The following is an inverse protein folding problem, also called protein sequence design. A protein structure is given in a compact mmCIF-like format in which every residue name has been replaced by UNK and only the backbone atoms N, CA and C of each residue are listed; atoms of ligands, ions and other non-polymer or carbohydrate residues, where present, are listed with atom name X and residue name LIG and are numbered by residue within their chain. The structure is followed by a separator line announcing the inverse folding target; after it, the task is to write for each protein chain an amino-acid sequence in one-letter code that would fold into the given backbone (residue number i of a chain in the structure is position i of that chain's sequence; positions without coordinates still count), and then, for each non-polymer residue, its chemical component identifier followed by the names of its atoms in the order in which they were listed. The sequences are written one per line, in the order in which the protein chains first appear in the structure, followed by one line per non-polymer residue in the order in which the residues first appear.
data_IF_440924885453
#
_entry.id   IF_440924885453
#
_cell.length_a   1.000
_cell.length_b   1.000
_cell.length_c   1.000
_cell.angle_alpha   90.00
_cell.angle_beta   90.00
_cell.angle_gamma   90.00
#
_symmetry.space_group_name_H-M   'P 1'
#
loop_
_entity.id
_entity.type
_entity.pdbx_description
1 polymer ?
#
# COMPACT_ATOMS: atom_id res chain seq x y z
N UNK A 1 -6.13 -12.68 -0.45
CA UNK A 1 -4.88 -11.74 -0.11
C UNK A 1 -5.08 -10.76 0.72
N UNK A 2 -4.70 -10.19 1.73
CA UNK A 2 -4.55 -9.25 2.05
C UNK A 2 -2.78 -8.39 1.61
N UNK A 3 -3.36 -7.11 0.73
CA UNK A 3 -2.32 -5.94 0.36
C UNK A 3 -1.82 -5.19 1.58
N UNK A 4 -0.76 -5.20 1.96
CA UNK A 4 -0.43 -4.21 2.78
C UNK A 4 0.12 -2.93 2.57
N UNK A 5 -0.52 -1.64 2.66
CA UNK A 5 0.11 -0.66 2.48
C UNK A 5 1.68 -0.09 2.92
N UNK A 6 2.30 0.52 2.02
CA UNK A 6 4.17 0.99 2.80
C UNK A 6 3.74 0.97 4.26
N UNK A 7 3.49 2.33 4.90
CA UNK A 7 3.21 2.58 6.17
C UNK A 7 3.05 1.48 7.24
N UNK A 8 2.35 -0.03 6.93
CA UNK A 8 1.64 -0.76 7.52
C UNK A 8 3.05 -1.31 7.83
N UNK A 9 3.74 -1.98 6.72
CA UNK A 9 5.26 -2.31 7.04
C UNK A 9 6.21 -1.90 7.94
N UNK A 10 6.23 -0.40 7.42
CA UNK A 10 7.13 0.31 8.36
C UNK A 10 7.05 0.58 10.01
N UNK A 11 5.70 0.40 10.21
CA UNK A 11 5.05 0.58 11.69
C UNK A 11 5.60 -0.75 12.38
N UNK A 12 5.03 -1.64 11.64
CA UNK A 12 4.97 -3.27 12.19
C UNK A 12 6.79 -2.99 12.38
N UNK A 13 7.77 -2.56 11.71
CA UNK A 13 9.51 -2.49 12.13
C UNK A 13 10.11 -1.31 12.95
N UNK A 14 8.42 -0.37 13.86
CA UNK A 14 8.92 0.96 14.02
C UNK A 14 8.30 0.59 15.94
N UNK A 15 9.33 -0.02 16.71
CA UNK A 15 8.29 -0.38 18.17
C UNK A 15 8.09 0.69 18.44
N UNK A 16 8.56 2.11 18.32
CA UNK A 16 7.75 3.44 19.14
C UNK A 16 7.06 4.14 18.45
N UNK A 17 5.66 3.37 17.19
CA UNK A 17 5.11 3.87 16.38
C UNK A 17 3.61 3.42 17.27
N UNK A 18 2.18 4.20 17.64
CA UNK A 18 1.42 4.10 17.76
C UNK A 18 1.05 3.29 16.97
N UNK A 19 1.17 2.73 16.04
CA UNK A 19 0.34 1.38 15.01
C UNK A 19 1.22 0.45 15.09
N UNK A 20 2.07 0.34 15.95
CA UNK A 20 3.14 -1.02 15.77
C UNK A 20 2.79 -2.23 16.15
N UNK A 21 1.58 -2.15 17.25
CA UNK A 21 1.18 -3.42 17.31
C UNK A 21 0.05 -3.84 16.67
N UNK A 22 -0.90 -2.41 15.91
CA UNK A 22 -2.06 -2.93 14.98
C UNK A 22 -1.19 -4.00 13.87
N UNK A 23 -0.09 -2.97 13.08
CA UNK A 23 0.49 -3.32 11.80
C UNK A 23 1.04 -5.14 12.28
N UNK A 24 1.76 -5.42 13.56
CA UNK A 24 2.05 -6.93 13.33
C UNK A 24 0.75 -7.69 13.41
N UNK A 25 -0.56 -7.44 13.95
CA UNK A 25 -1.41 -8.30 14.22
C UNK A 25 -2.25 -7.98 12.60
N UNK A 26 -2.33 -7.73 12.34
CA UNK A 26 -2.57 -7.45 10.83
C UNK A 26 -1.76 -8.11 10.12
N UNK A 27 -0.13 -8.16 9.60
CA UNK A 27 0.45 -9.17 8.96
C UNK A 27 0.66 -10.27 9.17
N UNK A 28 0.08 -10.74 11.06
CA UNK A 28 0.23 -11.81 11.46
C UNK A 28 -0.75 -12.29 11.22
N UNK A 29 -1.97 -12.01 11.07
CA UNK A 29 -3.43 -12.48 10.88
C UNK A 29 -3.66 -12.60 9.42
N UNK A 30 -2.94 -12.13 8.57
CA UNK A 30 -2.62 -12.03 7.20
C UNK A 30 -1.99 -13.35 6.82
N UNK A 31 -0.88 -13.42 7.39
CA UNK A 31 0.09 -14.25 7.01
C UNK A 31 -0.43 -15.90 7.41
N UNK A 32 -1.41 -16.05 8.76
CA UNK A 32 -2.03 -17.24 9.09
C UNK A 32 -3.53 -17.51 8.04
N UNK A 33 -3.57 -16.41 7.21
CA UNK A 33 -5.45 -16.86 6.93
C UNK A 33 -5.29 -16.21 5.62
N UNK A 34 -5.77 -15.56 4.62
CA UNK A 34 -5.80 -15.52 3.11
C UNK A 34 -4.18 -15.01 2.63
N UNK A 35 -3.32 -14.87 3.11
CA UNK A 35 -1.63 -14.13 2.68
C UNK A 35 -1.59 -12.96 2.60
N UNK A 36 -0.33 -12.56 3.11
CA UNK A 36 -0.02 -11.05 2.88
C UNK A 36 0.75 -10.86 2.28
N UNK A 37 0.74 -9.73 1.73
CA UNK A 37 1.36 -8.91 0.21
C UNK A 37 1.56 -7.84 0.38
N UNK A 38 2.97 -7.39 -0.71
CA UNK A 38 3.21 -6.17 -1.20
C UNK A 38 3.42 -6.38 -2.22
N UNK A 39 3.59 -4.75 -3.17
CA UNK A 39 3.44 -4.95 -4.55
C UNK A 39 4.86 -4.51 -4.37
N UNK A 40 5.51 -4.53 -6.16
CA UNK A 40 6.88 -3.77 -6.40
C UNK A 40 6.79 -2.67 -6.09
N UNK A 41 6.14 -1.77 -6.06
CA UNK A 41 5.99 -0.53 -5.09
C UNK A 41 6.05 0.16 -4.14
N UNK A 42 5.30 -0.93 -2.91
CA UNK A 42 6.03 -0.61 -1.57
C UNK A 42 7.40 -1.48 -1.46
N UNK A 43 7.98 -2.21 -2.44
CA UNK A 43 8.93 -2.69 -2.04
C UNK A 43 10.16 -1.61 -2.76
N UNK A 44 9.60 -0.84 -3.47
CA UNK A 44 10.95 0.26 -4.05
C UNK A 44 10.90 1.37 -3.20
N UNK A 45 9.79 1.69 -2.20
CA UNK A 45 9.72 2.54 -1.64
C UNK A 45 10.70 1.79 -0.45
N UNK A 46 10.07 0.54 0.37
CA UNK A 46 10.81 0.29 1.52
C UNK A 46 12.56 0.18 1.00
N UNK A 47 13.21 -0.50 0.08
CA UNK A 47 14.62 -0.69 -0.30
C UNK A 47 15.28 0.91 -0.45
N UNK A 48 13.97 2.28 -0.71
CA UNK A 48 14.43 3.50 -1.02
C UNK A 48 15.41 4.13 0.57
N UNK A 49 14.58 3.40 1.92
CA UNK A 49 14.90 3.91 3.42
C UNK A 49 16.38 4.01 3.21
N UNK A 50 16.88 4.56 4.11
CA UNK A 50 18.69 4.54 4.16
C UNK A 50 18.91 3.85 5.10
N UNK A 51 20.18 3.30 5.19
CA UNK A 51 21.09 2.20 5.60
C UNK A 51 20.69 0.55 5.68
N UNK A 52 19.63 0.48 4.94
CA UNK A 52 19.08 -1.07 4.58
C UNK A 52 19.59 -1.37 3.09
N UNK A 53 20.27 -2.26 3.18
CA UNK A 53 20.72 -2.90 1.36
C UNK A 53 19.03 -3.43 1.28
N UNK A 54 18.52 -3.33 -0.64
CA UNK A 54 17.67 -3.61 -0.95
C UNK A 54 17.20 -5.29 -0.87
N UNK A 55 18.63 -6.25 -0.76
CA UNK A 55 18.24 -8.07 -0.82
C UNK A 55 18.26 -7.91 1.08
N UNK A 56 19.11 -7.62 1.64
CA UNK A 56 17.99 -7.25 3.30
C UNK A 56 16.45 -7.22 3.18
N UNK A 57 16.37 -6.35 2.78
CA UNK A 57 14.74 -5.70 2.77
C UNK A 57 14.13 -6.75 2.79
N UNK A 58 14.33 -7.50 0.95
CA UNK A 58 13.70 -8.34 0.55
C UNK A 58 13.34 -9.57 1.70
N UNK A 59 14.78 -10.25 2.02
CA UNK A 59 14.79 -11.05 2.81
C UNK A 59 14.29 -11.16 4.12
N UNK A 60 14.40 -9.94 4.80
CA UNK A 60 13.24 -9.65 5.76
C UNK A 60 11.80 -9.95 5.58
N UNK A 61 11.50 -9.70 4.34
CA UNK A 61 9.79 -9.22 4.04
C UNK A 61 9.69 -10.72 4.27
N UNK A 62 10.11 -11.81 3.50
CA UNK A 62 9.81 -13.02 2.84
C UNK A 62 10.03 -13.68 4.23
N UNK A 63 11.04 -14.07 4.90
CA UNK A 63 10.88 -14.36 6.32
C UNK A 63 9.83 -13.99 7.56
N UNK A 64 9.27 -12.78 7.58
CA UNK A 64 8.12 -12.25 7.45
C UNK A 64 6.91 -13.30 7.20
N UNK A 65 7.00 -14.18 6.04
CA UNK A 65 5.88 -14.56 4.90
C UNK A 65 5.21 -13.82 4.41
N UNK A 66 5.44 -12.13 4.23
CA UNK A 66 5.29 -11.45 2.96
C UNK A 66 5.40 -11.79 1.52
N UNK A 67 4.11 -12.10 0.57
CA UNK A 67 5.04 -11.87 -0.95
C UNK A 67 4.81 -11.38 -1.11
N UNK A 68 5.59 -11.04 -2.50
CA UNK A 68 5.90 -9.80 -3.12
C UNK A 68 5.34 -10.00 -4.43
N UNK A 69 4.42 -9.25 -5.02
CA UNK A 69 3.94 -8.90 -6.38
C UNK A 69 4.46 -8.06 -7.30
N UNK A 70 4.49 -8.17 -8.15
CA UNK A 70 4.76 -7.48 -10.02
C UNK A 70 3.47 -6.44 -9.61
N UNK A 71 3.15 -5.47 -10.27
CA UNK A 71 1.63 -4.87 -10.62
C UNK A 71 1.66 -5.00 -11.62
N UNK A 72 0.55 -5.46 -12.14
CA UNK A 72 0.02 -6.09 -13.34
C UNK A 72 -0.48 -4.64 -14.17
N UNK A 73 0.03 -4.72 -15.89
CA UNK A 73 -0.50 -4.14 -16.49
C UNK A 73 -2.26 -3.25 -16.28
N UNK A 74 -3.15 -4.23 -16.18
CA UNK A 74 -4.39 -3.59 -15.38
C UNK A 74 -4.50 -2.76 -14.49
N UNK A 75 -3.56 -3.51 -13.56
CA UNK A 75 -3.74 -2.52 -12.26
C UNK A 75 -3.12 -1.12 -12.80
N UNK A 76 -1.76 -0.99 -13.52
CA UNK A 76 -1.25 0.27 -13.59
C UNK A 76 -2.36 1.32 -14.40
N UNK A 77 -2.91 0.26 -15.40
CA UNK A 77 -3.99 1.36 -15.79
C UNK A 77 -4.95 2.04 -15.61
N UNK A 78 -5.64 1.32 -14.68
CA UNK A 78 -6.67 1.52 -13.35
C UNK A 78 -6.28 2.60 -12.55
N UNK A 79 -4.84 2.17 -11.77
CA UNK A 79 -4.14 3.94 -11.11
C UNK A 79 -4.23 4.94 -12.10
N UNK A 80 -3.48 4.53 -13.29
CA UNK A 80 -3.56 6.09 -14.24
C UNK A 80 -5.38 6.72 -14.16
N UNK A 81 -6.02 5.73 -14.39
CA UNK A 81 -7.60 6.79 -14.62
C UNK A 81 -7.70 6.93 -13.15
N UNK A 82 -7.51 6.78 -12.38
CA UNK A 82 -7.88 6.91 -10.76
C UNK A 82 -7.47 8.16 -10.09
N UNK A 83 -6.11 8.37 -10.54
CA UNK A 83 -4.84 9.24 -10.41
C UNK A 83 -5.44 10.63 -11.38
N UNK A 84 -5.78 10.56 -12.08
CA UNK A 84 -6.70 11.24 -13.46
C UNK A 84 -7.99 11.63 -12.79
N UNK A 85 -8.33 11.32 -12.31
CA UNK A 85 -9.71 11.61 -11.81
C UNK A 85 -9.65 12.23 -10.22
N UNK A 86 -8.69 11.88 -9.35
CA UNK A 86 -7.97 13.10 -8.47
C UNK A 86 -7.63 14.14 -8.73
N UNK A 87 -6.62 14.03 -9.84
CA UNK A 87 -6.10 15.27 -10.01
C UNK A 87 -7.32 16.33 -10.72
N UNK A 88 -8.20 16.14 -11.62
CA UNK A 88 -9.61 16.77 -12.20
C UNK A 88 -10.31 17.15 -10.63
N UNK A 89 -10.09 16.24 -9.51
CA UNK A 89 -11.32 16.48 -8.64
C UNK A 89 -10.65 17.74 -7.91
N UNK A 90 -9.30 17.51 -7.37
CA UNK A 90 -8.24 18.38 -7.01
C UNK A 90 -8.40 20.03 -7.30
N UNK A 91 -8.39 19.68 -8.93
CA UNK A 91 -8.60 21.09 -9.71
C UNK A 91 -9.57 22.29 -8.99
N UNK A 92 -10.97 21.21 -9.47
CA UNK A 92 -12.40 22.25 -9.30
C UNK A 92 -12.35 22.33 -7.65
N UNK A 93 -11.69 21.96 -6.53
CA UNK A 93 -12.07 22.52 -5.32
C UNK A 93 -10.90 23.28 -4.47
N UNK A 94 -9.96 23.39 -5.29
CA UNK A 94 -8.96 24.06 -4.99
C UNK A 94 -8.22 25.06 -6.29
N UNK A 95 -8.47 24.83 -7.03
CA UNK A 95 -7.90 25.71 -8.34
C UNK A 95 -6.15 25.42 -8.15
N UNK A 96 -6.51 24.91 -7.55
CA UNK A 96 -4.78 23.88 -7.56
C UNK A 96 -4.19 22.43 -8.45
N UNK A 97 -3.79 22.47 -9.38
CA UNK A 97 -3.10 21.45 -10.20
C UNK A 97 -1.63 20.57 -9.30
N UNK A 98 -1.45 20.55 -8.17
CA UNK A 98 -0.42 19.97 -7.42
C UNK A 98 -1.78 18.84 -6.62
N UNK A 99 -0.79 17.86 -6.98
CA UNK A 99 -1.54 16.26 -6.13
C UNK A 99 -0.91 16.34 -4.69
N UNK A 100 -2.00 16.09 -3.66
CA UNK A 100 -1.20 16.21 -2.23
C UNK A 100 -1.64 14.30 -1.96
N UNK A 101 -1.65 13.41 -2.32
CA UNK A 101 -1.53 11.93 -2.19
C UNK A 101 -0.72 11.58 -3.92
N UNK A 102 0.44 10.87 -3.61
CA UNK A 102 1.61 10.50 -4.81
C UNK A 102 0.68 9.59 -5.26
N UNK A 103 1.51 9.52 -6.22
CA UNK A 103 1.03 8.55 -7.50
C UNK A 103 1.44 6.92 -7.16
N UNK A 104 2.10 6.35 -6.57
CA UNK A 104 2.68 5.36 -5.41
C UNK A 104 1.59 4.61 -4.82
N UNK A 105 0.67 5.23 -4.00
CA UNK A 105 -0.56 5.49 -3.50
C UNK A 105 -1.84 4.65 -4.20
N UNK A 106 -1.42 5.41 -5.10
CA UNK A 106 -2.27 4.64 -6.31
C UNK A 106 -2.50 3.63 -6.95
N UNK A 107 -1.19 3.53 -6.80
CA UNK A 107 -0.74 1.69 -7.45
C UNK A 107 -1.43 0.88 -6.68
N UNK A 108 -1.15 1.28 -5.05
CA UNK A 108 -1.59 -0.10 -4.11
C UNK A 108 -2.70 0.09 -3.91
N UNK A 109 -3.58 1.05 -4.34
CA UNK A 109 -5.05 1.42 -4.28
C UNK A 109 -5.87 0.31 -5.67
N UNK A 110 -5.31 0.59 -6.87
CA UNK A 110 -5.57 -0.05 -7.92
C UNK A 110 -5.32 -1.55 -7.68
N UNK A 111 -3.72 -1.85 -7.32
CA UNK A 111 -3.29 -3.32 -7.57
C UNK A 111 -4.70 -3.99 -6.78
N UNK A 112 -4.95 -3.57 -5.61
CA UNK A 112 -5.81 -4.23 -4.53
C UNK A 112 -7.12 -4.63 -4.99
N UNK A 113 -7.73 -3.05 -6.05
CA UNK A 113 -9.22 -3.46 -6.60
C UNK A 113 -9.14 -4.22 -7.61
N UNK A 114 -8.25 -4.49 -8.61
CA UNK A 114 -7.94 -5.59 -9.88
C UNK A 114 -7.92 -7.06 -9.42
N UNK A 115 -7.54 -6.99 -7.87
CA UNK A 115 -7.03 -8.31 -7.58
C UNK A 115 -8.06 -8.96 -6.64
N UNK A 116 -9.32 -8.16 -6.42
CA UNK A 116 -10.41 -8.31 -5.23
C UNK A 116 -9.57 -8.33 -3.63
N UNK A 117 -8.09 -8.15 -3.60
CA UNK A 117 -8.00 -8.31 -2.13
C UNK A 117 -8.63 -6.74 -1.41
N UNK A 118 -7.96 -7.44 -0.12
CA UNK A 118 -8.66 -6.30 1.02
C UNK A 118 -7.14 -5.52 1.36
N UNK A 119 -7.09 -4.34 1.61
CA UNK A 119 -6.03 -3.32 2.27
C UNK A 119 -6.05 -2.80 3.23
N UNK A 120 -4.76 -2.98 3.94
CA UNK A 120 -4.92 -2.51 4.99
C UNK A 120 -3.77 -1.87 5.19
N UNK A 121 -4.37 -0.41 5.53
CA UNK A 121 -3.79 1.12 5.77
C UNK A 121 -3.92 1.41 7.04
N UNK A 122 -3.31 2.56 6.90
CA UNK A 122 -3.65 3.54 8.38
C UNK A 122 -4.40 5.07 7.95
N UNK A 123 -4.45 5.13 7.06
CA UNK A 123 -4.94 6.47 5.83
C UNK A 123 -5.88 5.72 5.22
N UNK A 124 -7.56 5.43 5.07
CA UNK A 124 -8.18 4.94 4.12
C UNK A 124 -8.67 5.94 3.14
N UNK A 125 -8.22 7.35 3.87
CA UNK A 125 -8.97 8.49 2.86
C UNK A 125 -8.21 8.63 1.97
N UNK A 126 -7.08 8.02 1.27
CA UNK A 126 -6.36 8.15 0.24
C UNK A 126 -7.08 7.06 -0.77
N UNK A 127 -7.68 6.34 -0.49
CA UNK A 127 -8.36 5.14 -1.29
C UNK A 127 -9.74 4.97 -1.32
N UNK A 128 -10.52 5.31 -0.53
CA UNK A 128 -11.83 5.21 -0.42
C UNK A 128 -13.01 5.59 -1.13
N UNK A 129 -12.28 7.00 -1.97
CA UNK A 129 -12.58 7.68 -2.95
C UNK A 129 -12.89 7.27 -4.34
N UNK A 130 -11.88 6.40 -4.59
CA UNK A 130 -11.32 6.20 -6.18
C UNK A 130 -11.13 4.86 -6.21
N UNK A 131 -11.46 3.90 -5.30
CA UNK A 131 -11.17 2.94 -5.47
C UNK A 131 -12.12 1.98 -4.54
N UNK A 132 -12.98 0.85 -5.20
CA UNK A 132 -13.96 -0.27 -4.69
C UNK A 132 -13.03 -1.21 -3.88
N UNK A 133 -12.50 -1.29 -2.94
CA UNK A 133 -11.76 -2.24 -2.15
C UNK A 133 -12.38 -2.33 -0.29
N UNK A 134 -12.09 -3.30 -0.11
CA UNK A 134 -12.36 -3.55 1.12
C UNK A 134 -10.73 -2.99 2.13
N UNK A 135 -11.33 -2.27 2.60
CA UNK A 135 -10.33 -1.50 3.98
C UNK A 135 -10.30 -2.22 5.17
N UNK A 136 -8.65 -2.39 5.48
CA UNK A 136 -8.71 -2.90 6.97
C UNK A 136 -7.78 -1.75 8.09
N UNK A 137 -8.35 -1.15 9.02
CA UNK A 137 -7.98 -0.17 9.59
C UNK A 137 -7.43 -0.25 11.17
N UNK A 138 -6.86 0.49 11.64
CA UNK A 138 -6.67 0.45 13.11
C UNK A 138 -7.96 0.90 13.60
#
# INVERSE_FOLDING_TARGET
MTLLDTMVVVYARTPDSPFHQWAKEQIAGAVAGSGAAINAVTLAELCAEEGMEAAEVAHQIAGIGIEVFDVPASAAARCGEAYRNYRRQRKRESDKDSPKVPLPDFFIGAHAEIMGWELATNDPRRFQNYFSLKLVMP
#
